data_IF_027162396753
#
_entry.id   IF_027162396753
#
_cell.length_a   1.000
_cell.length_b   1.000
_cell.length_c   1.000
_cell.angle_alpha   90.00
_cell.angle_beta   90.00
_cell.angle_gamma   90.00
#
_symmetry.space_group_name_H-M   'P 1'
#
loop_
_entity.id
_entity.type
_entity.pdbx_description
1 polymer ?
#
# COMPACT_ATOMS: atom_id res chain seq x y z
N UNK A 1 7.06 -14.13 -23.62
CA UNK A 1 8.38 -12.64 -24.10
C UNK A 1 8.01 -11.83 -24.95
N UNK A 2 8.29 -10.36 -25.08
CA UNK A 2 7.66 -9.50 -25.60
C UNK A 2 9.05 -9.16 -26.55
N UNK A 3 8.67 -8.25 -27.73
CA UNK A 3 9.59 -8.00 -28.44
C UNK A 3 9.38 -6.42 -28.00
N UNK A 4 10.58 -5.30 -27.67
CA UNK A 4 10.34 -3.79 -27.39
C UNK A 4 10.90 -3.29 -28.05
N UNK A 5 10.88 -1.85 -28.16
CA UNK A 5 11.70 -1.28 -28.99
C UNK A 5 13.40 -0.88 -28.08
N UNK A 6 14.20 -0.53 -28.63
CA UNK A 6 15.20 0.15 -28.01
C UNK A 6 15.51 1.06 -27.23
N UNK A 7 14.61 1.95 -27.38
CA UNK A 7 14.68 3.23 -26.15
C UNK A 7 14.06 2.52 -24.90
N UNK A 8 13.00 1.30 -25.20
CA UNK A 8 11.87 0.53 -23.93
C UNK A 8 13.24 0.73 -22.42
N UNK A 9 12.81 1.35 -21.45
CA UNK A 9 12.76 1.14 -20.53
C UNK A 9 12.18 0.31 -19.14
N UNK A 10 12.49 -1.18 -18.66
CA UNK A 10 11.26 -1.89 -17.47
C UNK A 10 10.81 -0.26 -16.39
N UNK A 11 11.93 0.63 -16.11
CA UNK A 11 11.34 1.24 -14.81
C UNK A 11 11.04 2.62 -15.83
N UNK A 12 11.61 3.19 -16.60
CA UNK A 12 11.51 4.86 -16.90
C UNK A 12 10.27 4.41 -18.01
N UNK A 13 9.75 3.52 -18.56
CA UNK A 13 8.34 3.46 -19.46
C UNK A 13 7.48 3.34 -18.43
N UNK A 14 7.25 2.91 -17.30
CA UNK A 14 6.26 2.26 -16.62
C UNK A 14 5.85 3.34 -16.16
N UNK A 15 4.02 3.43 -16.50
CA UNK A 15 2.98 4.11 -16.12
C UNK A 15 2.50 3.82 -14.72
N UNK A 16 2.15 3.09 -14.65
CA UNK A 16 1.60 2.35 -13.19
C UNK A 16 1.91 1.10 -12.49
N UNK A 17 2.22 0.67 -11.16
CA UNK A 17 2.46 -0.23 -10.66
C UNK A 17 1.55 -0.68 -9.69
N UNK A 18 1.06 -1.60 -9.67
CA UNK A 18 -0.04 -2.08 -9.03
C UNK A 18 0.19 -2.81 -7.64
N UNK A 19 0.25 -3.14 -6.60
CA UNK A 19 0.31 -4.20 -5.63
C UNK A 19 -0.48 -4.89 -4.91
N UNK A 20 -0.76 -6.14 -4.69
CA UNK A 20 -1.03 -6.76 -3.50
C UNK A 20 -1.11 -6.67 -2.12
N UNK A 21 -1.60 -6.65 -1.19
CA UNK A 21 -1.44 -7.09 0.55
C UNK A 21 -2.15 -7.89 0.90
N UNK A 22 -1.62 -9.09 1.11
CA UNK A 22 -2.41 -10.04 1.85
C UNK A 22 -2.67 -10.42 3.09
N UNK A 23 -3.92 -10.39 3.77
CA UNK A 23 -4.20 -10.54 4.84
C UNK A 23 -4.92 -12.14 5.18
N UNK A 24 -4.43 -12.53 6.23
CA UNK A 24 -5.36 -13.70 7.02
C UNK A 24 -6.16 -13.20 7.63
N UNK A 25 -7.23 -12.66 7.91
CA UNK A 25 -7.96 -12.30 9.23
C UNK A 25 -9.00 -13.80 9.83
N UNK A 26 -8.21 -14.45 10.67
CA UNK A 26 -9.36 -15.61 11.51
C UNK A 26 -7.87 -15.89 12.60
N UNK A 27 -8.81 -16.90 13.77
CA UNK A 27 -8.33 -16.85 14.45
C UNK A 27 -7.28 -17.81 14.89
N UNK A 28 -7.03 -18.63 14.03
CA UNK A 28 -5.78 -19.47 13.14
C UNK A 28 -4.92 -19.30 12.31
N UNK A 29 -3.84 -19.49 12.51
CA UNK A 29 -2.55 -19.22 11.66
C UNK A 29 -2.51 -19.94 10.69
N UNK A 30 -2.61 -19.87 9.47
CA UNK A 30 -2.46 -21.18 8.15
C UNK A 30 -0.65 -21.46 8.59
N UNK A 31 0.15 -22.38 8.57
CA UNK A 31 1.35 -22.53 8.47
C UNK A 31 2.05 -22.06 6.97
N UNK A 32 0.81 -22.65 5.96
CA UNK A 32 1.35 -23.38 4.81
C UNK A 32 1.55 -21.74 3.70
N UNK A 33 0.96 -20.99 4.17
CA UNK A 33 1.01 -19.36 3.65
C UNK A 33 1.30 -18.39 4.58
N UNK A 34 2.38 -18.56 5.90
CA UNK A 34 2.77 -18.04 6.80
C UNK A 34 4.02 -17.31 6.23
N UNK A 35 4.54 -17.06 5.21
CA UNK A 35 5.26 -16.08 4.36
C UNK A 35 4.77 -15.13 3.35
N UNK A 36 3.46 -15.82 2.94
CA UNK A 36 3.01 -14.86 2.15
C UNK A 36 1.26 -14.21 2.29
N UNK A 37 1.10 -14.15 3.46
CA UNK A 37 0.07 -13.31 3.94
C UNK A 37 0.61 -13.04 5.39
N UNK A 38 -0.20 -11.74 5.95
CA UNK A 38 0.04 -11.20 7.34
C UNK A 38 -1.41 -11.96 8.21
N UNK A 39 -1.07 -12.55 8.93
CA UNK A 39 -2.09 -13.28 10.08
C UNK A 39 -2.72 -12.58 10.55
N UNK A 40 -3.61 -11.82 11.27
CA UNK A 40 -3.82 -10.89 11.99
C UNK A 40 -5.96 -11.76 12.69
N UNK A 41 -5.23 -12.20 14.03
CA UNK A 41 -6.51 -13.09 14.33
C UNK A 41 -7.92 -11.82 14.86
N UNK A 42 -7.14 -10.51 15.33
CA UNK A 42 -8.35 -9.84 15.46
C UNK A 42 -9.43 -9.51 14.71
N UNK A 43 -10.81 -9.08 14.53
CA UNK A 43 -11.81 -8.94 13.32
C UNK A 43 -11.21 -7.75 12.84
N UNK A 44 -11.29 -7.66 11.77
CA UNK A 44 -10.88 -6.25 10.86
C UNK A 44 -12.36 -5.72 10.36
N UNK A 45 -12.73 -4.73 10.54
CA UNK A 45 -13.51 -3.92 9.48
C UNK A 45 -13.21 -3.48 8.36
N UNK A 46 -13.78 -4.31 6.99
CA UNK A 46 -13.63 -4.04 5.91
C UNK A 46 -14.14 -2.69 5.36
N UNK A 47 -15.48 -2.09 6.01
CA UNK A 47 -15.81 -0.59 5.27
C UNK A 47 -14.80 0.49 6.06
N UNK A 48 -14.63 0.27 7.17
CA UNK A 48 -13.29 1.23 8.04
C UNK A 48 -11.85 1.22 7.06
N UNK A 49 -11.72 0.22 6.69
CA UNK A 49 -10.39 0.12 6.05
C UNK A 49 -10.80 0.70 4.41
N UNK A 50 -11.81 0.13 4.00
CA UNK A 50 -12.00 0.88 2.35
C UNK A 50 -12.32 2.42 2.52
N UNK A 51 -13.09 2.75 3.45
CA UNK A 51 -12.97 4.22 3.74
C UNK A 51 -11.69 4.94 4.28
N UNK A 52 -10.65 4.31 4.85
CA UNK A 52 -9.57 4.78 5.14
C UNK A 52 -8.78 4.97 3.57
N UNK A 53 -8.81 3.77 3.10
CA UNK A 53 -8.31 3.67 1.56
C UNK A 53 -8.91 4.79 0.90
N UNK A 54 -10.27 5.56 0.80
CA UNK A 54 -10.45 5.98 -0.06
C UNK A 54 -9.69 7.73 -0.10
N UNK A 55 -9.59 7.87 1.04
CA UNK A 55 -8.39 8.81 1.15
C UNK A 55 -6.91 8.89 0.98
N UNK A 56 -6.91 7.88 0.50
CA UNK A 56 -5.25 7.99 -0.56
C UNK A 56 -5.42 8.31 -1.64
N UNK A 57 -6.41 8.18 -2.04
CA UNK A 57 -6.43 8.69 -4.04
C UNK A 57 -6.07 10.09 -3.98
N UNK A 58 -6.04 10.54 -5.47
CA UNK A 58 -5.28 11.47 -5.59
C UNK A 58 -3.66 11.81 -5.64
N UNK A 59 -3.59 12.82 -5.81
CA UNK A 59 -2.10 13.55 -5.53
C UNK A 59 -1.88 13.87 -4.05
N UNK A 60 -1.24 13.33 -2.86
CA UNK A 60 0.01 13.78 -1.56
C UNK A 60 1.09 13.25 -1.66
N UNK A 61 1.57 14.58 -0.53
CA UNK A 61 3.11 14.49 -0.06
C UNK A 61 3.12 12.74 0.90
N UNK A 62 3.51 12.35 0.58
CA UNK A 62 3.35 10.65 1.49
C UNK A 62 4.56 10.82 2.58
N UNK A 63 5.01 11.65 2.71
CA UNK A 63 6.40 11.48 3.54
C UNK A 63 6.83 10.99 4.51
N UNK A 64 5.27 11.37 5.41
CA UNK A 64 5.26 10.55 6.48
C UNK A 64 4.77 8.97 6.38
N UNK A 65 4.41 8.41 5.19
CA UNK A 65 4.56 6.70 4.87
C UNK A 65 4.98 5.94 4.36
N UNK A 66 6.62 7.34 3.91
CA UNK A 66 7.64 6.57 3.07
C UNK A 66 8.98 6.19 4.32
N UNK A 67 9.98 5.36 3.61
CA UNK A 67 11.02 5.60 4.41
C UNK A 67 11.90 6.63 3.47
N UNK A 68 12.59 7.74 4.22
CA UNK A 68 13.44 8.61 3.20
C UNK A 68 14.17 7.89 2.53
N UNK A 69 14.99 8.59 1.53
CA UNK A 69 16.27 8.23 1.10
C UNK A 69 17.49 8.82 1.71
N UNK A 70 18.10 7.80 1.82
CA UNK A 70 19.84 8.24 2.42
C UNK A 70 20.35 9.23 1.13
N UNK A 71 21.02 10.24 2.38
CA UNK A 71 21.09 11.62 1.50
C UNK A 71 20.54 12.53 0.82
N UNK A 72 18.64 11.88 1.05
CA UNK A 72 17.83 13.40 0.36
C UNK A 72 16.63 13.60 1.42
N UNK A 73 17.61 13.79 2.60
CA UNK A 73 16.42 14.04 3.82
C UNK A 73 15.18 15.44 3.43
N UNK A 74 15.35 16.28 2.88
CA UNK A 74 14.83 17.12 2.50
C UNK A 74 13.41 17.02 1.30
N UNK A 75 13.96 15.53 0.47
CA UNK A 75 12.65 15.43 -0.49
C UNK A 75 11.40 15.34 -0.23
N UNK A 76 10.19 15.87 -1.16
CA UNK A 76 9.16 15.86 -0.49
C UNK A 76 8.82 14.32 -1.66
N UNK A 77 7.93 13.89 -1.11
CA UNK A 77 7.70 12.28 -1.44
C UNK A 77 5.87 12.08 -2.24
N UNK A 78 5.99 13.29 -3.16
CA UNK A 78 4.43 13.32 -3.79
C UNK A 78 4.41 11.97 -4.88
N UNK A 79 3.02 11.41 -4.78
CA UNK A 79 2.62 10.37 -5.63
C UNK A 79 1.34 10.57 -5.42
N UNK A 80 1.06 9.81 -6.89
CA UNK A 80 -0.54 9.99 -7.27
C UNK A 80 -1.01 8.99 -7.14
N UNK A 81 -1.90 8.39 -5.96
CA UNK A 81 -2.77 6.77 -5.92
C UNK A 81 -3.87 7.07 -7.32
N UNK A 82 -4.10 6.16 -8.18
CA UNK A 82 -4.99 5.82 -9.33
C UNK A 82 -6.26 5.11 -8.49
N UNK A 83 -6.05 3.87 -7.58
CA UNK A 83 -6.77 2.83 -7.12
C UNK A 83 -6.37 2.32 -5.85
N UNK A 84 -7.11 2.25 -4.81
CA UNK A 84 -7.01 1.51 -3.14
C UNK A 84 -8.35 1.47 -2.72
N UNK A 85 -8.35 -0.42 -2.92
CA UNK A 85 -9.37 -0.95 -2.27
C UNK A 85 -9.21 -2.23 -1.30
N UNK A 86 -9.87 -2.23 -0.20
CA UNK A 86 -9.72 -3.55 0.28
C UNK A 86 -10.62 -4.62 -0.22
N UNK A 87 -10.40 -5.92 -0.73
CA UNK A 87 -11.31 -6.41 -1.27
C UNK A 87 -11.34 -8.05 -0.64
N UNK A 88 -12.74 -8.39 -0.14
CA UNK A 88 -12.55 -9.57 0.14
C UNK A 88 -12.71 -10.71 -0.98
N UNK A 89 -11.74 -11.71 -0.18
CA UNK A 89 -11.33 -12.81 -1.40
C UNK A 89 -12.32 -14.48 -0.97
N UNK A 90 -12.37 -14.06 0.20
CA UNK A 90 -13.24 -14.96 1.43
C UNK A 90 -13.57 -14.73 2.16
N UNK A 91 -14.25 -15.64 3.44
CA UNK A 91 -14.53 -15.05 4.80
C UNK A 91 -13.41 -14.87 5.36
N UNK A 92 -12.12 -15.20 5.62
CA UNK A 92 -11.22 -14.77 6.44
C UNK A 92 -10.40 -14.46 5.80
N UNK A 93 -10.09 -14.40 4.23
CA UNK A 93 -9.05 -13.49 3.62
C UNK A 93 -9.22 -12.05 2.39
N UNK A 94 -8.61 -11.35 2.82
CA UNK A 94 -8.54 -9.98 2.71
C UNK A 94 -7.48 -9.61 1.96
N UNK A 95 -7.63 -8.70 0.58
CA UNK A 95 -6.24 -7.83 0.10
C UNK A 95 -6.44 -6.48 0.12
N UNK A 96 -5.39 -5.84 0.25
CA UNK A 96 -5.13 -4.47 -0.59
C UNK A 96 -4.84 -4.51 -2.05
N UNK A 97 -5.57 -3.97 -2.76
CA UNK A 97 -5.15 -3.63 -3.51
C UNK A 97 -4.62 -2.33 -4.16
N UNK A 98 -3.76 -1.78 -4.51
CA UNK A 98 -3.49 -0.44 -4.46
C UNK A 98 -2.90 0.34 -5.85
N UNK A 99 -3.55 0.95 -6.64
CA UNK A 99 -2.10 1.72 -8.35
C UNK A 99 -1.74 2.85 -7.66
N UNK A 100 -0.62 3.45 -8.32
CA UNK A 100 0.06 4.15 -8.38
C UNK A 100 0.73 4.69 -9.48
N UNK A 101 1.07 6.08 -9.67
CA UNK A 101 1.80 6.24 -10.81
C UNK A 101 3.98 5.96 -10.35
N UNK A 102 3.84 6.15 -9.08
CA UNK A 102 4.84 5.04 -8.61
C UNK A 102 4.81 4.89 -6.69
N UNK A 103 5.12 4.43 -6.07
CA UNK A 103 5.49 4.46 -4.85
C UNK A 103 7.15 4.57 -4.02
N UNK A 104 6.87 5.54 -3.16
CA UNK A 104 8.02 5.38 -2.47
C UNK A 104 8.19 4.30 -1.58
N UNK A 105 10.04 3.90 -1.16
CA UNK A 105 10.34 3.40 -0.30
C UNK A 105 9.45 2.87 0.99
N UNK A 106 8.84 1.51 1.50
CA UNK A 106 7.84 0.97 2.26
C UNK A 106 6.58 1.71 2.28
N UNK A 107 6.33 2.43 1.19
CA UNK A 107 4.42 3.15 0.95
C UNK A 107 3.47 2.24 1.05
N UNK A 108 3.36 1.16 0.61
CA UNK A 108 2.19 0.60 0.89
C UNK A 108 2.11 -0.31 2.15
N UNK A 109 3.72 -0.48 2.46
CA UNK A 109 3.49 -1.40 4.01
C UNK A 109 3.09 -0.65 4.78
N UNK A 110 3.01 1.18 4.85
CA UNK A 110 2.50 1.89 5.83
C UNK A 110 1.21 2.20 5.62
N UNK A 111 1.03 2.25 4.12
CA UNK A 111 -0.43 2.52 4.27
C UNK A 111 -1.45 1.26 4.50
N UNK A 112 -0.90 0.08 4.21
CA UNK A 112 -1.44 -1.59 4.82
C UNK A 112 -1.56 -1.50 6.13
N UNK A 113 -0.63 -0.73 7.01
CA UNK A 113 -0.48 -0.81 8.48
C UNK A 113 -1.62 0.52 8.86
N UNK A 114 -1.98 1.63 8.47
CA UNK A 114 -2.69 2.72 8.97
C UNK A 114 -4.40 1.93 8.52
N UNK A 115 -4.21 1.47 7.32
CA UNK A 115 -5.70 0.99 6.89
C UNK A 115 -5.58 -0.24 8.27
N UNK A 116 -5.04 -1.29 8.21
CA UNK A 116 -5.74 -2.11 9.65
C UNK A 116 -5.57 -1.68 10.49
N UNK A 117 -4.64 -0.75 11.13
CA UNK A 117 -5.00 0.58 12.71
C UNK A 117 -6.65 0.93 12.61
N UNK A 118 -6.86 1.31 11.68
CA UNK A 118 -8.52 2.07 11.35
C UNK A 118 -9.59 0.75 11.92
N UNK A 119 -9.27 -0.12 10.41
CA UNK A 119 -9.86 -1.28 10.74
C UNK A 119 -10.37 -2.61 11.99
N UNK A 120 -9.47 -2.10 12.43
CA UNK A 120 -9.03 -2.74 14.51
C UNK A 120 -9.44 -1.68 15.01
N UNK A 121 -9.84 -0.26 14.92
CA UNK A 121 -10.32 0.70 15.96
C UNK A 121 -9.34 0.95 16.58
N UNK A 122 -8.01 0.90 16.31
CA UNK A 122 -6.49 1.71 16.84
C UNK A 122 -6.80 3.13 16.71
N UNK A 123 -6.72 3.52 15.68
CA UNK A 123 -6.90 4.81 15.07
C UNK A 123 -8.36 5.52 14.13
N UNK A 124 -8.99 6.75 14.19
CA UNK A 124 -9.34 7.13 13.14
C UNK A 124 -9.05 7.62 11.92
N UNK A 125 -10.11 7.09 10.49
CA UNK A 125 -9.78 7.39 9.35
C UNK A 125 -9.13 8.84 9.08
N UNK A 126 -9.95 9.58 9.53
CA UNK A 126 -10.03 10.96 9.32
C UNK A 126 -8.08 11.71 10.01
N UNK A 127 -7.68 10.76 10.70
CA UNK A 127 -6.32 11.34 10.84
C UNK A 127 -5.15 10.86 10.00
N UNK A 128 -5.41 11.16 8.81
CA UNK A 128 -4.94 10.13 7.35
C UNK A 128 -4.06 11.97 7.17
N UNK A 129 -5.38 13.27 7.10
CA UNK A 129 -4.76 14.30 6.57
C UNK A 129 -3.78 14.69 8.03
N UNK A 130 -3.80 14.82 9.42
CA UNK A 130 -3.17 14.83 10.15
C UNK A 130 -1.64 14.07 9.91
N UNK A 131 -1.96 13.30 9.58
CA UNK A 131 -0.45 12.09 9.18
C UNK A 131 0.28 12.82 8.32
N UNK A 132 0.12 13.21 7.09
CA UNK A 132 0.50 13.54 5.88
C UNK A 132 0.84 15.23 6.44
N UNK A 133 0.70 16.04 7.17
CA UNK A 133 0.52 16.93 7.42
C UNK A 133 2.28 17.25 8.31
N UNK A 134 2.01 16.17 9.13
CA UNK A 134 2.83 15.96 10.04
C UNK A 134 4.40 16.20 9.44
N UNK A 135 4.51 15.35 8.39
CA UNK A 135 5.56 14.92 7.22
C UNK A 135 6.32 14.53 7.62
N UNK A 136 6.32 13.57 9.11
CA UNK A 136 6.97 13.07 9.92
C UNK A 136 6.26 11.34 10.13
N UNK A 137 7.85 10.47 10.06
CA UNK A 137 7.68 8.98 10.12
C UNK A 137 6.79 8.28 10.91
N UNK A 138 7.18 9.22 12.42
CA UNK A 138 6.50 8.67 13.44
C UNK A 138 5.22 8.97 13.38
N UNK A 139 4.57 9.85 12.95
CA UNK A 139 3.64 9.68 13.30
C UNK A 139 2.35 9.05 12.74
N UNK A 140 3.08 8.22 11.65
CA UNK A 140 2.10 7.54 10.83
C UNK A 140 2.45 5.72 11.77
N UNK A 141 0.82 5.09 11.77
CA UNK A 141 0.90 3.62 12.99
C UNK A 141 2.35 2.93 12.35
N UNK A 142 2.17 1.98 12.96
CA UNK A 142 3.21 0.71 12.52
C UNK A 142 2.73 0.25 11.25
N UNK A 143 4.36 0.07 10.91
CA UNK A 143 4.15 -0.92 8.99
C UNK A 143 3.63 -2.27 8.89
N UNK A 144 3.41 -2.59 8.29
CA UNK A 144 2.68 -3.69 8.19
C UNK A 144 3.92 -4.81 8.05
N UNK A 145 4.23 -5.95 8.15
CA UNK A 145 4.90 -6.82 7.76
C UNK A 145 5.49 -6.97 6.28
N UNK A 146 6.66 -7.22 5.99
CA UNK A 146 7.05 -7.40 4.42
C UNK A 146 6.07 -8.56 3.46
N UNK A 147 6.22 -10.13 4.15
CA UNK A 147 5.78 -11.30 3.50
C UNK A 147 4.53 -11.16 3.07
N UNK A 148 3.58 -10.20 3.06
CA UNK A 148 1.93 -10.34 2.56
C UNK A 148 2.40 -9.42 1.12
N UNK A 149 3.31 -8.76 0.84
CA UNK A 149 2.93 -7.54 -0.06
C UNK A 149 3.43 -8.53 -1.64
N UNK A 150 2.75 -8.28 -2.50
CA UNK A 150 2.94 -8.68 -4.14
C UNK A 150 3.16 -7.73 -5.14
N UNK A 151 4.10 -7.36 -6.08
CA UNK A 151 4.00 -6.71 -7.15
C UNK A 151 2.97 -7.46 -7.90
N UNK A 152 1.77 -6.92 -8.23
CA UNK A 152 0.67 -7.75 -9.07
C UNK A 152 1.05 -7.30 -10.12
N UNK A 153 1.30 -5.63 -10.65
CA UNK A 153 0.86 -5.85 -12.25
C UNK A 153 2.12 -4.39 -12.70
N UNK A 154 2.28 -4.29 -13.79
CA UNK A 154 3.09 -2.91 -14.00
C UNK A 154 2.63 -2.74 -15.56
N UNK A 155 2.20 -1.46 -15.43
CA UNK A 155 1.75 -1.16 -16.46
C UNK A 155 2.67 -0.29 -17.60
N UNK A 156 2.94 -0.55 -18.84
CA UNK A 156 3.61 0.55 -19.67
C UNK A 156 2.12 1.26 -20.86
N UNK A 157 3.34 2.29 -21.53
CA UNK A 157 2.26 3.02 -21.99
C UNK A 157 2.20 2.05 -23.60
N UNK A 158 0.96 1.99 -24.42
CA UNK A 158 1.55 1.16 -25.76
C UNK A 158 1.93 2.18 -26.70
N UNK A 159 3.22 1.27 -26.61
CA UNK A 159 3.43 2.37 -28.63
C UNK A 159 2.31 2.16 -29.67
N UNK A 160 2.46 2.83 -30.43
CA UNK A 160 1.30 2.69 -31.48
C UNK A 160 2.57 1.93 -32.92
#
# INVERSE_FOLDING_TARGET
MTAVDDDFNARFSATERMYHYFILNAPQADPLLADLEWHIPEPLDLDAMNHAASLFLGEHDFTSFCRRPKGQPESLLVRRIHSAKWVAHNRERIYFEISANAFCHQMVRSLTGFCVAVGSGKCDAETFEAVLRARDRSAAPPIAPPHGLVLKHVTYRKTD
#
